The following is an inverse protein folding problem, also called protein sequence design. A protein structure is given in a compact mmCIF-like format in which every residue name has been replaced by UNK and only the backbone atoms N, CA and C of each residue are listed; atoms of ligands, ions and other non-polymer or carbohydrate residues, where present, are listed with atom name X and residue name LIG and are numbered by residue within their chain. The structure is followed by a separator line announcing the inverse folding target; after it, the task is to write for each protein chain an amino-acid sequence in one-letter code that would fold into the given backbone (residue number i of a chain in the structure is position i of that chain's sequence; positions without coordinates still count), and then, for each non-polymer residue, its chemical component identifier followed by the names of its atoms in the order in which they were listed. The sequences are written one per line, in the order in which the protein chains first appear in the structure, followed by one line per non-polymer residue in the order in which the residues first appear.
data_IF_859413872364
#
_entry.id   IF_859413872364
#
_cell.length_a   1.000
_cell.length_b   1.000
_cell.length_c   1.000
_cell.angle_alpha   90.00
_cell.angle_beta   90.00
_cell.angle_gamma   90.00
#
_symmetry.space_group_name_H-M   'P 1'
#
loop_
_entity.id
_entity.type
_entity.pdbx_description
1 polymer ?
#
# COMPACT_ATOMS: atom_id res chain seq x y z
N UNK A 1 -3.75 -30.81 46.05
CA UNK A 1 -2.11 -30.42 45.77
C UNK A 1 -1.27 -31.35 45.60
N UNK A 2 -0.65 -31.17 44.51
CA UNK A 2 0.72 -31.20 43.67
C UNK A 2 0.44 -33.09 43.83
N UNK A 3 0.77 -33.64 42.41
CA UNK A 3 1.26 -35.01 41.92
C UNK A 3 2.19 -34.55 41.81
N UNK A 4 3.42 -35.36 42.37
CA UNK A 4 5.00 -36.00 42.38
C UNK A 4 5.14 -37.37 41.64
N UNK A 5 5.93 -37.30 40.14
CA UNK A 5 5.64 -38.23 39.54
C UNK A 5 5.86 -40.08 39.94
N UNK A 6 4.86 -40.74 40.14
CA UNK A 6 5.38 -42.26 39.97
C UNK A 6 6.67 -42.21 38.98
N UNK A 7 7.94 -42.16 39.30
CA UNK A 7 9.05 -43.30 38.98
C UNK A 7 9.19 -44.38 39.52
N UNK A 8 8.68 -45.64 39.11
CA UNK A 8 9.16 -46.76 39.50
C UNK A 8 10.50 -46.86 40.58
N UNK A 9 11.21 -47.22 41.59
CA UNK A 9 12.02 -47.00 42.14
C UNK A 9 12.89 -48.63 41.37
N UNK A 10 13.59 -48.73 41.02
CA UNK A 10 14.52 -50.10 40.55
C UNK A 10 14.33 -50.59 41.19
N UNK A 11 14.98 -50.40 42.81
CA UNK A 11 15.30 -51.48 44.08
C UNK A 11 13.98 -50.80 45.33
N UNK A 12 13.28 -51.63 45.46
CA UNK A 12 11.88 -52.05 46.25
C UNK A 12 12.13 -52.43 47.73
N UNK A 13 11.83 -51.84 49.02
CA UNK A 13 11.78 -52.73 49.92
C UNK A 13 11.20 -53.58 50.55
N UNK A 14 10.94 -54.42 50.87
CA UNK A 14 10.24 -55.72 50.86
C UNK A 14 10.61 -55.56 52.21
N UNK A 15 8.98 -56.89 52.70
CA UNK A 15 9.52 -57.68 54.13
C UNK A 15 10.11 -58.69 53.94
N UNK A 16 10.97 -58.72 52.64
CA UNK A 16 12.13 -59.73 53.12
C UNK A 16 13.74 -58.80 52.63
N UNK A 17 13.52 -57.65 52.55
CA UNK A 17 15.19 -56.85 52.34
C UNK A 17 14.55 -55.79 50.78
N UNK A 18 15.92 -55.30 50.83
CA UNK A 18 15.62 -54.47 49.73
C UNK A 18 15.80 -55.24 48.19
N UNK A 19 14.97 -55.36 47.26
CA UNK A 19 14.74 -56.53 45.91
C UNK A 19 14.79 -55.62 44.98
N UNK A 20 15.41 -56.08 43.90
CA UNK A 20 15.53 -55.24 42.33
C UNK A 20 13.91 -55.58 41.77
N UNK A 21 13.41 -54.41 41.28
CA UNK A 21 11.85 -54.36 40.71
C UNK A 21 11.98 -54.92 39.62
N UNK A 22 10.99 -55.99 39.47
CA UNK A 22 10.89 -57.11 38.49
C UNK A 22 11.51 -58.23 38.85
N UNK A 23 12.66 -58.51 39.13
CA UNK A 23 12.94 -59.48 39.63
C UNK A 23 12.68 -59.67 41.04
N UNK A 24 12.75 -61.49 41.87
CA UNK A 24 12.95 -61.80 42.91
C UNK A 24 14.23 -62.25 43.92
N UNK A 25 15.31 -61.21 42.83
CA UNK A 25 17.01 -61.17 43.87
C UNK A 25 16.53 -59.68 44.77
N UNK A 26 17.06 -60.26 46.14
CA UNK A 26 17.43 -59.31 47.17
C UNK A 26 18.94 -58.70 46.47
N UNK A 27 18.89 -57.91 46.92
CA UNK A 27 20.41 -56.71 47.34
C UNK A 27 21.37 -58.15 47.77
N UNK A 28 21.31 -58.66 49.06
CA UNK A 28 21.93 -59.53 49.68
C UNK A 28 22.57 -60.60 48.98
N UNK A 29 21.94 -60.93 47.98
CA UNK A 29 22.44 -62.37 46.84
C UNK A 29 23.13 -61.93 45.93
N UNK A 30 22.98 -60.66 45.86
CA UNK A 30 23.84 -59.94 44.57
C UNK A 30 25.16 -59.53 45.30
N UNK A 31 25.09 -59.29 46.97
CA UNK A 31 26.60 -59.10 47.58
C UNK A 31 27.20 -60.07 47.61
N UNK A 32 26.82 -61.15 48.30
CA UNK A 32 27.71 -62.11 48.27
C UNK A 32 28.19 -62.79 47.28
N UNK A 33 27.96 -62.77 46.18
CA UNK A 33 28.87 -62.84 45.12
C UNK A 33 29.48 -62.33 44.38
N UNK A 34 28.84 -60.80 44.30
CA UNK A 34 30.31 -59.91 43.90
C UNK A 34 31.41 -59.90 45.18
N UNK A 35 31.31 -60.17 46.15
CA UNK A 35 32.34 -60.61 47.44
C UNK A 35 33.13 -61.93 47.38
N UNK A 36 32.48 -62.64 46.23
CA UNK A 36 33.08 -64.18 45.90
C UNK A 36 33.66 -63.87 44.67
N UNK A 37 34.14 -62.78 43.90
CA UNK A 37 34.60 -62.13 43.03
C UNK A 37 34.01 -63.08 41.47
N UNK A 38 32.68 -63.30 41.61
CA UNK A 38 31.84 -64.00 40.33
C UNK A 38 32.09 -62.78 39.08
N UNK A 39 32.31 -63.13 38.00
CA UNK A 39 31.78 -62.05 36.50
C UNK A 39 30.25 -61.42 36.38
N UNK A 40 30.74 -60.38 36.00
CA UNK A 40 29.08 -59.58 36.04
C UNK A 40 28.34 -60.41 35.15
N UNK A 41 28.81 -60.68 34.46
CA UNK A 41 28.07 -61.69 33.00
C UNK A 41 27.91 -62.62 33.41
N UNK A 42 27.98 -63.09 34.55
CA UNK A 42 27.60 -64.49 35.00
C UNK A 42 26.82 -63.99 35.74
N UNK A 43 26.56 -63.29 36.54
CA UNK A 43 25.64 -62.57 38.10
C UNK A 43 24.06 -62.28 37.06
N UNK A 44 24.10 -61.61 35.47
CA UNK A 44 23.32 -61.15 34.99
C UNK A 44 22.34 -62.17 34.57
N UNK A 45 23.40 -62.98 33.83
CA UNK A 45 22.67 -64.89 33.54
C UNK A 45 22.04 -65.19 34.63
N UNK A 46 22.53 -65.78 35.64
CA UNK A 46 22.64 -66.42 37.13
C UNK A 46 20.71 -65.56 37.32
N UNK A 47 20.53 -64.44 37.51
CA UNK A 47 20.03 -63.86 38.17
C UNK A 47 18.88 -63.45 37.18
N UNK A 48 18.61 -63.29 35.99
CA UNK A 48 17.92 -63.10 35.04
C UNK A 48 17.81 -61.79 35.10
N UNK A 49 18.22 -60.62 35.23
CA UNK A 49 18.12 -59.27 35.78
C UNK A 49 18.85 -58.33 34.33
N UNK A 50 18.12 -57.52 33.87
CA UNK A 50 18.53 -56.71 32.55
C UNK A 50 19.79 -55.62 33.16
N UNK A 51 20.67 -55.51 32.17
CA UNK A 51 21.52 -54.69 32.44
C UNK A 51 21.65 -53.56 33.20
N UNK A 52 20.44 -52.43 32.69
CA UNK A 52 19.82 -51.53 33.42
C UNK A 52 19.64 -51.63 35.13
N UNK A 53 18.79 -52.85 35.56
CA UNK A 53 18.43 -53.80 36.64
C UNK A 53 20.03 -53.72 37.15
N UNK A 54 20.75 -54.40 36.64
CA UNK A 54 21.80 -54.92 37.26
C UNK A 54 23.09 -53.44 37.45
N UNK A 55 23.16 -52.51 36.50
CA UNK A 55 23.80 -51.09 37.01
C UNK A 55 23.61 -50.37 38.26
N UNK A 56 22.06 -49.92 37.93
CA UNK A 56 21.34 -49.83 38.97
C UNK A 56 21.11 -50.45 40.23
N UNK A 57 21.48 -51.83 40.47
CA UNK A 57 21.56 -52.48 41.77
C UNK A 57 23.05 -52.48 42.29
N UNK A 58 24.18 -52.45 41.43
CA UNK A 58 25.75 -52.22 41.75
C UNK A 58 25.72 -50.85 42.23
N UNK A 59 25.31 -49.93 41.17
CA UNK A 59 25.27 -48.23 42.20
C UNK A 59 24.88 -47.96 42.94
N UNK A 60 23.82 -48.58 43.76
CA UNK A 60 22.90 -48.24 45.44
C UNK A 60 24.13 -49.48 46.38
N UNK A 61 24.14 -50.60 45.50
CA UNK A 61 25.19 -51.40 46.32
C UNK A 61 26.90 -50.40 47.08
N UNK A 62 27.54 -50.08 46.31
CA UNK A 62 28.52 -48.96 46.24
C UNK A 62 28.19 -47.64 46.72
N UNK A 63 26.68 -46.83 46.95
CA UNK A 63 26.56 -45.75 47.36
C UNK A 63 26.06 -46.22 48.79
N UNK A 64 25.77 -46.98 49.21
CA UNK A 64 25.68 -47.30 50.61
C UNK A 64 26.71 -48.18 51.98
N UNK A 65 27.92 -48.78 50.47
CA UNK A 65 28.80 -49.87 51.24
C UNK A 65 29.76 -48.04 51.57
N UNK A 66 30.26 -46.96 50.82
CA UNK A 66 30.48 -45.70 50.69
C UNK A 66 30.20 -44.93 51.91
N UNK A 67 28.73 -44.96 51.78
CA UNK A 67 27.88 -44.16 53.12
C UNK A 67 28.34 -44.77 54.48
N UNK A 68 28.34 -46.32 54.70
CA UNK A 68 28.33 -46.97 56.15
C UNK A 68 30.24 -46.83 56.27
N UNK A 69 30.56 -46.86 55.45
CA UNK A 69 32.34 -46.46 55.79
C UNK A 69 32.63 -45.35 55.84
N UNK A 70 31.99 -43.71 55.33
CA UNK A 70 31.73 -42.85 55.68
C UNK A 70 31.44 -42.37 57.39
N UNK A 71 30.47 -43.10 57.67
CA UNK A 71 29.89 -42.80 58.45
C UNK A 71 30.93 -43.37 59.64
N UNK A 72 31.82 -44.31 59.47
CA UNK A 72 32.30 -44.80 60.43
C UNK A 72 33.47 -44.58 60.91
N UNK A 73 34.28 -43.56 59.79
CA UNK A 73 35.56 -42.93 59.58
C UNK A 73 35.11 -41.65 60.32
N UNK A 74 33.81 -41.16 60.08
CA UNK A 74 33.19 -40.04 61.12
C UNK A 74 33.74 -40.11 62.72
N UNK A 75 32.32 -41.28 63.04
CA UNK A 75 32.94 -41.43 64.45
C UNK A 75 33.90 -41.66 65.07
N UNK A 76 35.19 -42.16 64.05
CA UNK A 76 36.79 -42.32 64.76
C UNK A 76 36.90 -41.29 64.63
N UNK A 77 37.00 -39.67 63.80
CA UNK A 77 37.05 -38.94 63.60
C UNK A 77 36.61 -37.82 65.50
N UNK A 78 35.77 -38.25 65.13
CA UNK A 78 35.15 -37.48 66.44
C UNK A 78 35.42 -38.21 67.59
N UNK A 79 35.84 -39.26 68.32
CA UNK A 79 36.47 -40.18 69.11
C UNK A 79 37.64 -39.46 69.43
N UNK A 80 38.29 -39.29 68.55
CA UNK A 80 39.91 -38.66 67.84
C UNK A 80 39.65 -36.64 68.22
N UNK A 81 38.94 -36.29 68.07
CA UNK A 81 38.76 -34.92 68.18
C UNK A 81 38.13 -34.85 70.19
N UNK A 82 37.56 -35.54 70.88
CA UNK A 82 36.74 -35.55 72.23
C UNK A 82 38.01 -35.52 72.91
N UNK A 83 39.12 -36.76 72.47
CA UNK A 83 40.26 -37.52 73.60
C UNK A 83 40.99 -36.09 73.14
N UNK A 84 41.05 -35.11 71.98
CA UNK A 84 42.18 -34.09 72.30
C UNK A 84 41.57 -32.67 72.82
N UNK A 85 40.00 -32.46 72.72
CA UNK A 85 39.51 -31.51 73.08
C UNK A 85 39.49 -31.97 74.93
N UNK A 86 39.58 -32.79 75.74
CA UNK A 86 39.90 -33.37 77.00
C UNK A 86 41.00 -33.28 77.44
N UNK A 87 42.19 -33.45 76.29
CA UNK A 87 43.26 -33.50 76.73
C UNK A 87 44.00 -31.75 76.77
N UNK A 88 43.48 -30.98 75.81
CA UNK A 88 44.19 -29.84 75.86
C UNK A 88 43.66 -29.29 77.01
N UNK A 89 42.29 -29.01 78.17
CA UNK A 89 42.00 -28.98 79.05
C UNK A 89 43.28 -29.06 79.95
N UNK A 90 43.95 -29.91 80.11
CA UNK A 90 44.55 -30.66 80.91
C UNK A 90 45.91 -29.87 80.82
N UNK A 91 46.62 -29.46 82.15
CA UNK A 91 48.01 -28.68 82.64
C UNK A 91 49.07 -29.21 81.51
N UNK A 92 49.25 -30.69 81.67
CA UNK A 92 50.19 -31.06 80.22
C UNK A 92 49.76 -31.01 79.00
N UNK A 93 48.64 -31.09 78.84
CA UNK A 93 48.25 -30.88 76.85
C UNK A 93 48.83 -31.82 76.25
N UNK A 94 48.70 -31.75 74.81
CA UNK A 94 49.08 -32.82 73.96
C UNK A 94 50.63 -32.96 74.24
N UNK A 95 51.44 -33.06 75.13
CA UNK A 95 53.02 -32.70 75.48
C UNK A 95 53.28 -34.00 76.01
N UNK A 96 52.57 -34.72 76.34
CA UNK A 96 52.72 -36.39 77.41
C UNK A 96 53.14 -37.33 76.05
N UNK A 97 53.60 -38.21 76.21
CA UNK A 97 54.02 -39.53 75.52
C UNK A 97 52.82 -40.12 74.53
N UNK A 98 51.66 -40.33 75.50
CA UNK A 98 50.69 -40.80 75.16
C UNK A 98 49.42 -40.13 74.36
N UNK A 99 50.04 -38.63 74.04
CA UNK A 99 48.76 -38.09 73.65
C UNK A 99 49.52 -36.96 72.39
N UNK A 100 50.84 -36.85 72.14
CA UNK A 100 51.27 -36.60 71.53
C UNK A 100 51.05 -36.85 69.73
N UNK A 101 50.55 -38.05 70.08
CA UNK A 101 50.25 -38.69 68.88
C UNK A 101 49.13 -38.25 68.54
N UNK A 102 47.96 -37.93 69.19
CA UNK A 102 46.24 -37.86 68.59
C UNK A 102 46.23 -37.12 67.37
N UNK A 103 47.16 -35.47 67.57
CA UNK A 103 47.03 -34.76 66.35
C UNK A 103 47.17 -35.54 65.02
N UNK A 104 47.72 -36.43 64.85
CA UNK A 104 48.61 -37.06 63.93
C UNK A 104 47.34 -38.56 63.21
N UNK A 105 47.13 -38.72 64.51
CA UNK A 105 45.86 -39.68 64.07
C UNK A 105 44.34 -39.34 63.76
N UNK A 106 44.40 -38.01 63.53
CA UNK A 106 43.26 -37.05 63.46
C UNK A 106 43.33 -37.32 62.12
N UNK A 107 44.90 -36.87 61.37
CA UNK A 107 45.45 -36.50 60.09
C UNK A 107 45.01 -37.56 59.21
N UNK A 108 45.38 -38.84 59.90
CA UNK A 108 45.41 -41.04 59.31
C UNK A 108 43.57 -40.89 58.95
N UNK A 109 42.68 -40.56 60.45
CA UNK A 109 41.22 -40.80 60.56
C UNK A 109 40.65 -39.70 58.99
N UNK A 110 41.22 -39.10 58.71
CA UNK A 110 40.69 -37.79 58.00
C UNK A 110 40.83 -38.48 56.42
N UNK A 111 42.25 -38.97 55.93
CA UNK A 111 42.72 -39.43 54.82
C UNK A 111 41.60 -40.68 54.79
N UNK A 112 41.53 -41.46 55.58
CA UNK A 112 40.75 -42.76 55.72
C UNK A 112 39.19 -42.39 55.34
N UNK A 113 39.00 -41.58 55.85
CA UNK A 113 37.42 -40.83 55.44
C UNK A 113 37.78 -40.02 53.89
N UNK A 114 38.45 -39.45 53.75
CA UNK A 114 38.79 -38.62 52.13
C UNK A 114 38.48 -40.42 50.91
N UNK A 115 39.43 -41.18 51.51
CA UNK A 115 39.56 -42.95 50.31
C UNK A 115 38.13 -43.30 50.67
N UNK A 116 37.88 -43.03 51.59
CA UNK A 116 35.83 -44.04 51.72
C UNK A 116 35.11 -42.99 50.26
N UNK A 117 34.82 -41.81 50.79
CA UNK A 117 34.44 -41.25 49.91
C UNK A 117 34.73 -40.95 48.46
N UNK A 118 35.88 -40.65 48.13
CA UNK A 118 37.08 -40.46 46.83
C UNK A 118 36.92 -42.10 46.34
N UNK A 119 36.14 -42.99 46.32
CA UNK A 119 36.42 -44.07 45.64
C UNK A 119 36.65 -44.15 44.54
N UNK A 120 37.99 -44.94 44.18
CA UNK A 120 38.21 -44.65 42.14
C UNK A 120 36.94 -45.03 41.31
N UNK A 121 36.42 -45.70 41.66
CA UNK A 121 34.81 -45.62 40.89
C UNK A 121 34.44 -44.23 40.95
N UNK A 122 33.99 -43.67 42.17
CA UNK A 122 33.13 -42.02 42.20
C UNK A 122 34.07 -41.61 41.17
N UNK A 123 35.54 -41.71 41.25
CA UNK A 123 35.84 -40.70 40.62
C UNK A 123 36.01 -40.77 39.05
N UNK A 124 35.89 -42.00 38.75
CA UNK A 124 35.98 -42.35 37.63
C UNK A 124 34.74 -41.77 36.95
N UNK A 125 33.19 -41.74 37.23
CA UNK A 125 31.70 -41.47 37.22
C UNK A 125 32.25 -39.84 37.25
N UNK A 126 32.67 -39.43 37.72
CA UNK A 126 33.15 -37.45 37.88
C UNK A 126 33.65 -37.38 36.63
N UNK A 127 34.67 -38.18 36.38
CA UNK A 127 35.90 -37.87 35.30
C UNK A 127 34.51 -37.74 33.84
N UNK A 128 33.57 -39.29 33.97
CA UNK A 128 32.57 -38.88 33.13
C UNK A 128 31.45 -38.08 33.12
N UNK A 129 30.99 -37.54 34.24
CA UNK A 129 29.67 -37.13 34.18
C UNK A 129 30.41 -35.49 33.97
N UNK A 130 30.88 -35.09 35.11
CA UNK A 130 31.24 -33.48 35.44
C UNK A 130 32.73 -33.41 35.51
N UNK A 131 33.55 -33.19 34.71
CA UNK A 131 34.98 -33.38 34.68
C UNK A 131 35.02 -31.84 35.38
N UNK A 132 34.61 -30.55 35.22
CA UNK A 132 35.05 -29.29 35.91
C UNK A 132 34.86 -29.68 37.60
N UNK A 133 34.05 -30.72 38.25
CA UNK A 133 33.87 -31.06 39.35
C UNK A 133 35.07 -31.42 39.92
N UNK A 134 35.98 -32.38 39.14
CA UNK A 134 36.93 -33.65 38.90
C UNK A 134 38.27 -32.48 39.19
N UNK A 135 38.52 -31.68 38.36
CA UNK A 135 39.55 -30.42 38.15
C UNK A 135 39.52 -29.75 39.14
N UNK A 136 38.06 -29.23 40.22
CA UNK A 136 38.18 -28.96 40.97
C UNK A 136 37.93 -29.68 42.21
N UNK A 137 38.23 -31.12 42.70
CA UNK A 137 38.68 -31.65 43.49
C UNK A 137 40.18 -32.09 43.50
N UNK A 138 40.66 -32.19 42.20
CA UNK A 138 42.19 -32.29 41.97
C UNK A 138 43.17 -30.98 42.76
N UNK A 139 42.37 -29.85 42.36
CA UNK A 139 42.82 -28.42 43.02
C UNK A 139 42.58 -28.20 43.78
N UNK A 140 41.70 -28.90 45.25
CA UNK A 140 41.60 -29.06 46.47
C UNK A 140 42.88 -29.76 47.31
N UNK A 141 42.71 -31.30 46.29
CA UNK A 141 43.26 -32.14 46.71
C UNK A 141 45.08 -31.44 46.70
N UNK A 142 45.42 -30.98 45.82
CA UNK A 142 46.76 -30.34 45.58
C UNK A 142 47.03 -29.60 46.81
N UNK A 143 46.34 -28.32 46.89
CA UNK A 143 46.35 -27.37 48.13
C UNK A 143 46.47 -27.80 49.28
N UNK A 144 45.87 -29.24 49.30
CA UNK A 144 45.54 -29.66 51.15
C UNK A 144 47.23 -30.31 50.98
N UNK A 145 47.73 -30.68 50.34
CA UNK A 145 49.18 -31.74 50.15
C UNK A 145 49.81 -31.01 50.29
N UNK A 146 49.70 -29.38 49.65
CA UNK A 146 50.72 -28.33 49.62
C UNK A 146 51.12 -27.52 50.95
N UNK A 147 49.99 -28.06 51.99
CA UNK A 147 49.96 -27.23 52.98
C UNK A 147 50.52 -27.97 54.23
N UNK A 148 50.30 -29.37 53.86
CA UNK A 148 51.04 -30.65 54.49
C UNK A 148 52.55 -30.33 54.45
N UNK A 149 52.91 -30.19 53.18
CA UNK A 149 54.34 -30.27 52.68
C UNK A 149 55.13 -28.46 53.03
N UNK A 150 54.12 -28.01 53.49
CA UNK A 150 55.25 -26.37 53.62
C UNK A 150 54.95 -27.05 55.30
N UNK A 151 54.30 -27.11 55.79
CA UNK A 151 54.68 -27.69 57.42
C UNK A 151 55.65 -28.59 57.93
N UNK A 152 55.74 -29.81 57.27
CA UNK A 152 56.98 -30.50 57.00
C UNK A 152 58.33 -29.62 56.82
N UNK A 153 58.16 -28.72 55.83
CA UNK A 153 59.75 -28.04 55.63
C UNK A 153 60.32 -27.20 56.32
N UNK A 154 58.59 -26.50 57.40
CA UNK A 154 58.93 -26.24 58.65
C UNK A 154 59.45 -26.55 59.53
N UNK A 155 58.97 -28.03 59.58
CA UNK A 155 59.71 -28.11 61.00
C UNK A 155 61.04 -29.03 60.64
N UNK A 156 61.27 -28.91 59.44
CA UNK A 156 62.53 -30.08 58.84
C UNK A 156 63.97 -29.51 59.44
N UNK A 157 64.33 -28.11 59.02
CA UNK A 157 65.47 -27.59 60.08
C UNK A 157 65.55 -27.96 61.59
N UNK A 158 64.24 -28.02 62.18
CA UNK A 158 64.43 -27.87 63.26
C UNK A 158 64.67 -29.21 64.15
N UNK A 159 64.11 -30.58 63.61
CA UNK A 159 64.14 -31.97 63.64
C UNK A 159 65.79 -32.10 63.72
N UNK A 160 66.83 -31.49 62.72
CA UNK A 160 67.60 -31.94 62.58
C UNK A 160 68.91 -31.42 63.56
N UNK A 161 67.96 -30.47 64.23
CA UNK A 161 69.03 -30.04 65.12
C UNK A 161 68.71 -30.04 66.88
N UNK A 162 67.56 -31.24 67.17
CA UNK A 162 67.20 -31.25 68.70
C UNK A 162 67.91 -33.15 68.33
N UNK A 163 68.27 -32.99 69.53
CA UNK A 163 68.54 -34.47 70.07
C UNK A 163 67.71 -35.80 70.19
N UNK A 164 67.68 -36.31 68.74
CA UNK A 164 66.94 -37.47 68.15
C UNK A 164 68.02 -38.77 67.72
N UNK A 165 67.65 -39.75 68.44
CA UNK A 165 68.45 -41.02 67.94
C UNK A 165 68.81 -41.03 66.57
N UNK A 166 69.87 -41.50 66.58
CA UNK A 166 70.61 -41.64 64.68
C UNK A 166 69.51 -42.11 63.98
N UNK A 167 68.80 -43.15 64.39
CA UNK A 167 67.92 -44.50 63.61
C UNK A 167 67.10 -43.92 63.02
N UNK A 168 66.26 -42.86 63.95
CA UNK A 168 65.13 -41.82 63.46
C UNK A 168 65.47 -41.24 62.45
N UNK A 169 66.60 -40.02 62.59
CA UNK A 169 66.75 -39.45 62.05
C UNK A 169 67.46 -39.75 60.35
N UNK A 170 67.83 -41.30 60.10
CA UNK A 170 68.16 -41.88 58.92
C UNK A 170 67.09 -42.21 58.00
N UNK A 171 65.79 -42.51 58.90
CA UNK A 171 64.89 -43.11 58.68
C UNK A 171 64.08 -41.86 58.09
N UNK A 172 64.09 -41.05 59.28
CA UNK A 172 63.47 -39.91 58.19
C UNK A 172 63.73 -39.14 57.06
N UNK A 173 65.14 -39.01 56.94
CA UNK A 173 65.99 -38.53 55.66
C UNK A 173 65.45 -39.80 54.39
N UNK A 174 65.24 -40.79 54.99
CA UNK A 174 64.63 -42.11 54.02
C UNK A 174 63.99 -41.89 53.45
N UNK A 175 62.44 -41.27 53.85
CA UNK A 175 61.60 -41.50 53.79
C UNK A 175 61.33 -40.03 53.36
N UNK A 176 62.40 -38.92 53.37
CA UNK A 176 62.36 -37.69 52.87
C UNK A 176 63.03 -38.04 50.98
N UNK A 177 63.71 -38.71 51.15
CA UNK A 177 64.12 -38.85 49.48
C UNK A 177 62.65 -39.81 49.09
N UNK A 178 62.06 -40.92 49.67
CA UNK A 178 61.64 -41.36 49.26
C UNK A 178 59.97 -40.45 48.28
N UNK A 179 59.54 -39.26 49.53
CA UNK A 179 58.46 -38.37 49.09
C UNK A 179 59.01 -37.66 47.60
N UNK A 180 60.01 -37.55 47.41
CA UNK A 180 60.68 -36.76 46.63
C UNK A 180 60.70 -37.17 45.45
N UNK A 181 61.15 -38.62 45.34
CA UNK A 181 61.22 -39.79 44.21
C UNK A 181 59.65 -39.60 43.95
N UNK A 182 58.92 -40.29 44.96
CA UNK A 182 57.36 -40.39 44.21
C UNK A 182 56.90 -38.99 43.59
N UNK A 183 57.33 -38.08 43.97
CA UNK A 183 56.74 -36.79 43.42
C UNK A 183 57.02 -36.30 42.22
N UNK A 184 58.70 -36.52 42.31
CA UNK A 184 59.00 -36.38 40.83
C UNK A 184 59.03 -37.58 39.38
N UNK A 185 58.45 -38.84 40.04
CA UNK A 185 57.82 -39.70 39.25
C UNK A 185 56.42 -39.17 38.92
N UNK A 186 55.86 -38.86 39.61
CA UNK A 186 54.14 -38.31 39.70
C UNK A 186 53.90 -37.43 38.84
N UNK A 187 54.94 -36.27 38.77
CA UNK A 187 55.13 -34.92 37.79
C UNK A 187 55.11 -35.71 36.09
N UNK A 188 56.05 -36.63 36.28
CA UNK A 188 56.49 -37.07 34.85
C UNK A 188 55.75 -37.76 34.19
N UNK A 189 54.86 -38.90 34.66
CA UNK A 189 54.02 -39.34 34.63
C UNK A 189 52.63 -38.48 33.95
N UNK A 190 52.25 -37.66 34.90
CA UNK A 190 51.58 -36.67 34.40
C UNK A 190 51.88 -35.87 33.14
N UNK A 191 52.60 -35.50 32.96
CA UNK A 191 53.48 -35.12 31.69
C UNK A 191 53.15 -35.96 30.23
N UNK A 192 53.56 -37.03 30.62
CA UNK A 192 53.73 -38.14 29.86
C UNK A 192 52.01 -38.26 29.38
N UNK A 193 51.38 -38.17 30.37
CA UNK A 193 49.61 -38.62 30.27
C UNK A 193 49.55 -37.19 29.42
N UNK A 194 49.57 -36.17 29.49
CA UNK A 194 49.10 -34.99 28.54
C UNK A 194 49.45 -34.76 27.13
N UNK A 195 50.74 -35.50 26.95
CA UNK A 195 51.61 -35.50 25.85
C UNK A 195 50.75 -36.92 25.09
N UNK A 196 50.11 -38.14 25.07
CA UNK A 196 49.57 -38.84 24.91
C UNK A 196 47.85 -38.19 24.25
N UNK A 197 47.51 -37.79 25.69
CA UNK A 197 46.32 -37.30 25.16
C UNK A 197 46.23 -35.98 24.08
N UNK A 198 47.48 -35.28 24.16
CA UNK A 198 47.59 -34.13 23.04
C UNK A 198 47.59 -34.96 21.56
N UNK A 199 48.33 -36.06 21.74
CA UNK A 199 48.54 -37.22 20.54
C UNK A 199 47.36 -37.79 20.24
N UNK A 200 46.52 -38.12 20.85
CA UNK A 200 45.19 -38.53 20.80
C UNK A 200 44.20 -37.93 20.46
N UNK A 201 44.29 -36.57 20.51
CA UNK A 201 43.57 -35.55 20.01
C UNK A 201 43.94 -35.65 17.98
N UNK A 202 44.95 -35.24 18.56
CA UNK A 202 46.14 -34.92 16.54
C UNK A 202 45.30 -35.93 15.83
N UNK A 203 45.44 -37.83 16.21
CA UNK A 203 44.69 -38.47 15.48
C UNK A 203 43.75 -38.40 15.11
N UNK A 204 42.83 -37.70 16.15
CA UNK A 204 41.33 -38.02 15.86
C UNK A 204 41.11 -36.22 14.56
N UNK A 205 41.64 -35.66 14.77
CA UNK A 205 41.47 -34.11 13.51
C UNK A 205 42.08 -35.28 12.39
N UNK A 206 43.52 -35.94 12.34
CA UNK A 206 43.86 -36.37 11.58
C UNK A 206 42.77 -37.20 10.46
N UNK A 207 41.92 -38.17 11.25
CA UNK A 207 41.02 -38.86 10.59
C UNK A 207 39.68 -38.22 10.33
N UNK A 208 39.50 -37.28 10.79
CA UNK A 208 38.00 -36.18 10.36
C UNK A 208 38.79 -35.56 9.15
N UNK A 209 40.37 -35.48 8.62
CA UNK A 209 40.48 -35.18 7.79
C UNK A 209 40.66 -36.02 6.56
N UNK A 210 41.13 -36.84 7.10
CA UNK A 210 41.01 -38.52 5.82
C UNK A 210 39.31 -38.35 5.50
N UNK A 211 38.59 -38.49 6.37
CA UNK A 211 37.16 -38.82 6.22
C UNK A 211 36.40 -37.78 4.96
N UNK A 212 36.63 -36.14 5.83
CA UNK A 212 36.59 -35.11 4.31
C UNK A 212 36.71 -35.26 2.99
N UNK A 213 38.70 -36.29 2.79
CA UNK A 213 39.62 -36.35 1.78
C UNK A 213 38.72 -37.62 0.67
N UNK A 214 38.33 -38.13 1.66
CA UNK A 214 37.70 -39.06 0.93
C UNK A 214 36.43 -39.18 0.46
N UNK A 215 35.42 -38.27 1.13
CA UNK A 215 34.24 -37.76 1.12
C UNK A 215 34.64 -37.07 -0.77
N UNK A 216 34.99 -35.90 -1.02
CA UNK A 216 35.80 -35.18 -1.45
C UNK A 216 36.38 -36.06 -3.15
N UNK A 217 36.95 -37.29 -2.77
CA UNK A 217 37.32 -38.21 -3.77
C UNK A 217 36.09 -38.91 -4.74
N UNK A 218 34.67 -38.93 -4.08
CA UNK A 218 33.75 -39.91 -4.08
C UNK A 218 32.78 -38.67 -5.02
N UNK A 219 32.81 -37.44 -4.82
CA UNK A 219 32.43 -36.91 -5.59
C UNK A 219 32.81 -36.51 -6.59
N UNK A 220 34.16 -36.14 -6.73
CA UNK A 220 35.19 -36.22 -8.10
C UNK A 220 34.79 -37.45 -8.77
N UNK A 221 34.84 -38.42 -8.39
CA UNK A 221 34.37 -39.69 -9.10
C UNK A 221 32.56 -39.57 -9.81
N UNK A 222 31.94 -38.70 -9.01
CA UNK A 222 30.60 -38.80 -9.28
C UNK A 222 30.38 -37.90 -10.74
N UNK A 223 31.38 -36.72 -10.28
CA UNK A 223 31.08 -35.85 -11.38
C UNK A 223 32.10 -36.41 -12.48
N UNK A 224 33.06 -37.32 -12.43
CA UNK A 224 33.67 -37.73 -13.61
C UNK A 224 32.84 -38.61 -14.44
N UNK A 225 31.96 -39.68 -13.83
CA UNK A 225 31.05 -40.00 -14.36
C UNK A 225 29.75 -39.51 -14.66
N UNK A 226 29.24 -38.75 -14.08
CA UNK A 226 28.77 -37.47 -14.99
C UNK A 226 28.96 -36.81 -15.80
N UNK A 227 30.34 -36.64 -16.29
CA UNK A 227 30.68 -35.79 -17.09
C UNK A 227 31.31 -36.66 -18.20
N UNK A 228 31.39 -37.90 -18.43
CA UNK A 228 31.01 -38.94 -19.25
C UNK A 228 30.26 -39.27 -19.73
N UNK A 229 28.68 -39.53 -19.08
CA UNK A 229 27.93 -39.83 -19.49
C UNK A 229 26.70 -38.27 -20.04
N UNK A 230 26.81 -37.32 -19.75
CA UNK A 230 26.78 -36.21 -20.44
C UNK A 230 27.11 -35.46 -21.82
N UNK A 231 26.51 -36.15 -22.68
CA UNK A 231 27.00 -35.54 -24.28
C UNK A 231 26.73 -34.28 -24.68
N UNK A 232 27.76 -33.12 -24.54
CA UNK A 232 28.30 -32.45 -24.42
C UNK A 232 27.63 -31.78 -25.63
N UNK A 233 27.98 -32.59 -26.98
CA UNK A 233 27.12 -32.15 -28.22
C UNK A 233 26.05 -32.26 -28.37
N UNK A 234 25.11 -32.81 -27.54
CA UNK A 234 23.87 -32.57 -27.64
C UNK A 234 23.17 -31.48 -26.76
N UNK A 235 23.70 -31.08 -25.90
CA UNK A 235 23.58 -29.78 -25.45
C UNK A 235 23.71 -28.47 -26.08
N UNK A 236 24.70 -28.79 -26.64
CA UNK A 236 25.11 -27.54 -27.85
C UNK A 236 24.50 -27.48 -28.51
N UNK A 237 24.10 -28.65 -29.30
CA UNK A 237 22.50 -28.89 -30.30
C UNK A 237 21.31 -28.50 -29.81
N UNK A 238 21.02 -28.45 -28.94
CA UNK A 238 19.93 -27.73 -28.06
C UNK A 238 19.71 -26.29 -28.05
N UNK A 239 21.11 -25.81 -27.14
CA UNK A 239 20.90 -24.22 -27.11
C UNK A 239 21.70 -23.92 -28.54
N UNK A 240 22.25 -24.43 -29.75
CA UNK A 240 22.02 -23.99 -31.08
C UNK A 240 20.84 -23.84 -31.89
N UNK A 241 19.61 -24.93 -31.36
CA UNK A 241 17.93 -25.09 -31.61
C UNK A 241 17.26 -24.06 -30.68
N UNK A 242 17.73 -23.90 -29.85
CA UNK A 242 17.09 -22.58 -28.59
C UNK A 242 17.50 -21.70 -29.51
N UNK A 243 18.71 -21.49 -29.42
CA UNK A 243 18.85 -19.79 -30.51
C UNK A 243 18.62 -19.72 -31.79
N UNK A 244 18.59 -20.48 -32.29
CA UNK A 244 17.61 -20.40 -33.49
C UNK A 244 16.44 -20.64 -33.59
N UNK A 245 15.69 -20.93 -32.65
CA UNK A 245 14.16 -20.07 -32.45
C UNK A 245 13.68 -18.87 -32.06
N UNK A 246 14.59 -18.49 -30.84
CA UNK A 246 14.89 -17.51 -29.91
C UNK A 246 14.83 -15.96 -31.24
N UNK A 247 16.05 -16.34 -32.30
CA UNK A 247 16.11 -15.05 -33.09
C UNK A 247 14.98 -14.70 -34.02
N UNK A 248 14.41 -15.52 -34.57
CA UNK A 248 12.92 -14.98 -35.30
C UNK A 248 12.23 -14.36 -34.16
N UNK A 249 11.53 -14.50 -33.16
CA UNK A 249 10.57 -14.20 -31.96
C UNK A 249 11.51 -12.50 -31.72
N UNK A 250 12.99 -12.73 -31.74
CA UNK A 250 13.64 -11.06 -31.14
C UNK A 250 13.32 -10.14 -32.19
N UNK A 251 13.24 -10.75 -33.75
CA UNK A 251 12.91 -10.21 -34.64
C UNK A 251 11.75 -9.41 -34.93
N UNK A 252 10.72 -10.26 -34.86
CA UNK A 252 9.65 -9.78 -34.87
C UNK A 252 8.65 -8.71 -32.94
N UNK A 253 10.04 -9.44 -32.53
CA UNK A 253 9.57 -8.47 -30.75
C UNK A 253 10.03 -6.84 -31.24
N UNK A 254 11.01 -6.92 -31.90
CA UNK A 254 11.86 -5.82 -32.55
C UNK A 254 10.88 -4.66 -33.24
N UNK A 255 10.38 -5.51 -34.66
CA UNK A 255 9.11 -4.99 -35.53
C UNK A 255 8.25 -4.44 -35.26
N UNK A 256 7.61 -5.16 -33.63
CA UNK A 256 6.74 -4.46 -32.73
C UNK A 256 6.77 -3.14 -32.36
N UNK A 257 7.83 -3.21 -31.36
CA UNK A 257 8.40 -2.14 -31.06
C UNK A 257 8.63 -1.22 -32.02
N UNK A 258 8.83 -1.28 -32.93
CA UNK A 258 9.14 0.20 -34.21
C UNK A 258 7.52 0.16 -34.80
N UNK A 259 6.73 -0.69 -35.13
CA UNK A 259 5.42 0.04 -34.99
C UNK A 259 4.34 0.32 -33.94
N UNK A 260 5.09 0.45 -32.77
CA UNK A 260 4.17 0.77 -31.90
C UNK A 260 4.42 2.18 -31.38
N UNK A 261 6.47 2.43 -32.05
CA UNK A 261 6.40 3.93 -32.09
C UNK A 261 6.06 4.52 -33.41
N UNK A 262 5.58 4.10 -34.32
CA UNK A 262 5.16 4.68 -35.12
C UNK A 262 3.62 5.32 -35.33
N UNK A 263 2.73 3.89 -34.31
CA UNK A 263 1.62 4.65 -34.11
C UNK A 263 1.19 5.59 -32.91
N UNK A 264 2.39 5.65 -32.02
CA UNK A 264 2.49 6.69 -31.00
C UNK A 264 2.90 8.08 -31.79
N UNK A 265 3.31 7.97 -32.81
CA UNK A 265 3.33 9.27 -33.39
C UNK A 265 2.17 9.74 -34.21
N UNK A 266 1.55 8.64 -35.00
CA UNK A 266 0.60 8.81 -35.33
C UNK A 266 -0.45 9.78 -34.91
N UNK A 267 -0.57 9.20 -33.22
CA UNK A 267 -1.48 9.64 -32.37
C UNK A 267 -1.55 10.92 -31.89
N UNK A 268 0.38 11.01 -31.86
CA UNK A 268 0.52 12.83 -31.54
C UNK A 268 0.19 13.58 -32.47
N UNK A 269 0.17 13.28 -33.92
CA UNK A 269 0.01 14.01 -35.12
C UNK A 269 -1.46 14.42 -35.01
N UNK A 270 -2.29 13.31 -34.64
CA UNK A 270 -3.97 13.71 -34.56
C UNK A 270 -3.94 14.81 -33.79
N UNK A 271 -3.86 14.04 -32.51
CA UNK A 271 -3.89 15.33 -31.06
C UNK A 271 -3.41 16.10 -31.70
N UNK A 272 -2.13 17.12 -31.92
CA UNK A 272 -2.00 18.38 -32.51
C UNK A 272 -3.12 18.87 -33.72
N UNK A 273 -3.80 18.02 -34.59
CA UNK A 273 -4.62 18.38 -35.57
C UNK A 273 -5.97 18.55 -35.00
N UNK A 274 -6.66 17.46 -33.81
CA UNK A 274 -7.44 17.93 -33.44
C UNK A 274 -7.44 18.95 -32.29
N UNK A 275 -6.77 19.65 -31.63
CA UNK A 275 -6.41 21.11 -31.00
C UNK A 275 -6.17 22.15 -32.04
N UNK A 276 -6.03 21.97 -33.21
CA UNK A 276 -6.18 23.13 -34.47
C UNK A 276 -7.63 23.30 -34.88
N UNK A 277 -8.38 22.13 -35.22
CA UNK A 277 -9.64 22.26 -35.52
C UNK A 277 -10.58 22.94 -34.32
N UNK A 278 -10.50 22.58 -33.40
CA UNK A 278 -10.71 23.25 -32.40
C UNK A 278 -10.97 24.42 -31.92
N UNK A 279 -9.38 24.87 -32.12
CA UNK A 279 -8.96 26.53 -31.97
C UNK A 279 -10.07 26.95 -33.53
N UNK A 280 -9.86 26.76 -34.75
CA UNK A 280 -10.65 26.88 -35.37
C UNK A 280 -12.04 27.20 -35.73
N UNK A 281 -12.81 25.98 -35.13
CA UNK A 281 -13.98 26.09 -34.52
C UNK A 281 -14.91 26.88 -33.65
N UNK A 282 -13.59 27.18 -32.54
CA UNK A 282 -14.01 28.51 -31.50
C UNK A 282 -13.53 29.83 -32.38
N UNK A 283 -12.68 30.14 -33.06
CA UNK A 283 -12.95 31.44 -34.21
C UNK A 283 -13.95 31.64 -34.58
N UNK A 284 -14.61 30.15 -35.60
CA UNK A 284 -15.65 30.33 -36.14
C UNK A 284 -17.14 30.97 -35.10
N UNK A 285 -17.10 30.31 -34.19
CA UNK A 285 -18.39 30.52 -33.11
C UNK A 285 -18.13 32.13 -32.78
N UNK A 286 -17.10 32.24 -32.50
CA UNK A 286 -16.88 33.87 -31.90
C UNK A 286 -17.07 35.12 -33.29
N UNK A 287 -16.89 34.43 -34.65
CA UNK A 287 -17.13 35.49 -35.63
C UNK A 287 -18.73 35.70 -36.07
N UNK A 288 -19.58 34.09 -36.00
CA UNK A 288 -20.83 34.13 -35.78
C UNK A 288 -21.37 34.61 -34.93
N UNK A 289 -21.53 34.95 -33.83
CA UNK A 289 -21.38 35.63 -32.41
C UNK A 289 -21.57 37.54 -32.69
N UNK A 290 -20.32 37.49 -33.42
CA UNK A 290 -20.26 39.28 -34.04
C UNK A 290 -20.95 38.84 -35.08
N UNK A 291 -21.12 38.31 -35.57
CA UNK A 291 -22.15 38.62 -36.98
C UNK A 291 -23.64 38.75 -36.80
N UNK A 292 -23.94 38.13 -35.83
CA UNK A 292 -25.32 38.11 -35.25
C UNK A 292 -25.55 39.30 -34.20
N UNK A 293 -24.52 39.41 -33.73
CA UNK A 293 -24.21 41.08 -32.50
C UNK A 293 -24.61 42.33 -34.06
N UNK A 294 -24.24 42.14 -34.98
CA UNK A 294 -24.31 43.30 -35.82
C UNK A 294 -25.56 43.47 -36.44
N UNK A 295 -26.09 42.30 -36.35
CA UNK A 295 -27.24 41.79 -37.74
C UNK A 295 -28.21 42.23 -36.76
N UNK A 296 -28.41 41.89 -35.45
CA UNK A 296 -29.52 42.49 -34.26
C UNK A 296 -29.53 44.00 -33.50
N UNK A 297 -27.73 44.39 -34.63
CA UNK A 297 -27.96 45.98 -34.43
C UNK A 297 -28.64 46.51 -35.29
N UNK A 298 -28.04 46.14 -36.61
CA UNK A 298 -28.43 46.53 -37.65
C UNK A 298 -29.99 46.65 -37.78
N UNK A 299 -30.77 45.39 -37.34
CA UNK A 299 -31.91 45.07 -37.13
C UNK A 299 -33.03 46.62 -36.26
N UNK A 300 -31.97 46.39 -35.34
CA UNK A 300 -32.86 47.69 -34.17
C UNK A 300 -32.88 49.14 -34.94
N UNK A 301 -32.06 49.37 -35.64
CA UNK A 301 -31.53 50.56 -36.61
C UNK A 301 -32.56 49.95 -37.35
N UNK A 302 -33.04 49.36 -38.41
CA UNK A 302 -34.05 49.27 -39.18
C UNK A 302 -35.41 49.60 -39.01
N UNK A 303 -35.14 49.11 -37.21
CA UNK A 303 -36.62 49.13 -36.41
C UNK A 303 -36.74 50.67 -36.01
N UNK A 304 -36.21 51.31 -36.07
CA UNK A 304 -36.63 52.73 -35.44
C UNK A 304 -36.03 53.48 -36.58
N UNK A 305 -35.90 53.66 -37.53
CA UNK A 305 -35.67 54.23 -39.29
C UNK A 305 -37.58 53.94 -39.67
N UNK A 306 -37.78 52.40 -39.35
CA UNK A 306 -38.88 52.52 -39.80
C UNK A 306 -40.17 52.68 -39.11
N UNK A 307 -39.91 52.67 -37.89
CA UNK A 307 -41.37 53.30 -37.16
C UNK A 307 -41.35 55.07 -36.94
N UNK A 308 -39.52 55.51 -37.12
CA UNK A 308 -39.79 56.82 -37.60
C UNK A 308 -40.29 56.88 -38.86
N UNK A 309 -40.06 56.17 -39.67
CA UNK A 309 -40.79 56.60 -41.42
C UNK A 309 -42.53 56.74 -41.44
N UNK A 310 -43.22 55.86 -40.29
CA UNK A 310 -44.09 55.74 -40.29
C UNK A 310 -45.15 56.37 -39.26
N UNK A 311 -44.13 56.71 -38.55
CA UNK A 311 -44.94 58.42 -37.22
C UNK A 311 -44.90 58.92 -38.45
N UNK A 312 -43.81 59.40 -39.84
CA UNK A 312 -43.99 60.78 -40.28
C UNK A 312 -45.26 60.65 -41.23
N UNK A 313 -45.30 59.04 -42.02
CA UNK A 313 -46.42 59.08 -42.74
C UNK A 313 -47.54 58.76 -42.21
N UNK A 314 -48.17 58.62 -41.21
CA UNK A 314 -48.65 58.99 -40.39
C UNK A 314 -49.44 60.47 -40.06
N UNK A 315 -48.32 61.06 -39.44
CA UNK A 315 -48.84 61.80 -39.18
C UNK A 315 -49.21 62.92 -40.99
N UNK A 316 -48.67 62.64 -41.93
CA UNK A 316 -48.79 63.50 -43.23
C UNK A 316 -50.12 62.82 -43.54
N UNK A 317 -50.40 61.65 -43.55
CA UNK A 317 -51.60 60.77 -43.86
C UNK A 317 -52.99 61.59 -43.06
N UNK A 318 -52.74 61.62 -41.50
CA UNK A 318 -53.41 62.35 -41.22
C UNK A 318 -53.85 63.98 -41.26
N UNK A 319 -52.64 64.91 -41.58
CA UNK A 319 -52.94 66.34 -42.47
C UNK A 319 -53.93 65.70 -43.71
N UNK A 320 -53.33 65.20 -45.18
CA UNK A 320 -54.14 64.90 -46.30
C UNK A 320 -55.83 63.99 -45.84
N UNK A 321 -56.06 63.85 -44.72
CA UNK A 321 -57.29 63.05 -44.71
C UNK A 321 -58.00 64.61 -43.71
N UNK A 322 -57.18 65.01 -43.17
CA UNK A 322 -58.29 66.65 -42.89
C UNK A 322 -58.46 67.40 -43.60
N UNK A 323 -57.53 67.82 -44.60
CA UNK A 323 -57.71 68.70 -45.83
C UNK A 323 -58.87 68.21 -46.63
N UNK A 324 -58.85 66.86 -47.23
CA UNK A 324 -59.58 66.40 -48.13
C UNK A 324 -61.17 66.22 -47.25
N UNK A 325 -61.19 65.96 -46.23
CA UNK A 325 -62.49 65.76 -45.20
C UNK A 325 -63.20 67.81 -45.33
N UNK A 326 -62.23 68.85 -45.03
CA UNK A 326 -62.13 70.07 -45.40
C UNK A 326 -62.85 70.57 -46.88
N UNK A 327 -62.07 69.72 -48.01
CA UNK A 327 -62.72 70.06 -48.56
C UNK A 327 -64.05 69.50 -49.51
N UNK A 328 -63.70 68.02 -49.13
CA UNK A 328 -65.39 67.65 -48.47
C UNK A 328 -66.73 68.19 -48.53
N UNK A 329 -66.34 68.90 -47.16
CA UNK A 329 -66.99 69.62 -46.51
C UNK A 329 -67.56 71.43 -47.59
N UNK A 330 -66.30 71.26 -48.30
CA UNK A 330 -66.71 72.86 -48.95
C UNK A 330 -67.29 72.22 -50.45
N UNK A 331 -67.21 71.31 -51.22
CA UNK A 331 -68.05 70.85 -52.46
C UNK A 331 -69.15 70.45 -52.13
N UNK A 332 -69.73 70.19 -50.54
CA UNK A 332 -70.57 69.69 -49.94
C UNK A 332 -71.53 71.01 -49.93
N UNK A 333 -71.14 71.88 -48.98
CA UNK A 333 -71.74 74.04 -49.07
C UNK A 333 -72.18 73.94 -50.42
N UNK A 334 -71.13 73.96 -51.26
CA UNK A 334 -71.05 74.58 -53.07
C UNK A 334 -72.18 73.91 -53.78
N UNK A 335 -72.39 72.55 -53.57
CA UNK A 335 -73.99 71.39 -53.92
C UNK A 335 -74.73 71.97 -53.35
N UNK A 336 -75.42 72.25 -51.77
CA UNK A 336 -76.40 72.64 -51.16
C UNK A 336 -76.53 74.21 -51.65
N UNK A 337 -75.41 75.57 -51.80
CA UNK A 337 -76.10 76.41 -53.01
C UNK A 337 -76.30 76.30 -54.50
N UNK A 338 -75.87 75.20 -55.43
CA UNK A 338 -76.11 74.70 -56.08
C UNK A 338 -77.26 74.34 -56.10
N UNK A 339 -78.50 73.48 -55.25
CA UNK A 339 -79.53 73.22 -55.46
C UNK A 339 -80.03 73.98 -55.27
N UNK A 340 -79.65 75.28 -54.02
CA UNK A 340 -80.63 75.96 -53.70
C UNK A 340 -81.25 77.29 -55.06
N UNK A 341 -79.80 76.83 -56.18
CA UNK A 341 -80.15 78.05 -57.14
C UNK A 341 -81.01 77.40 -58.25
N UNK A 342 -80.67 76.16 -58.55
CA UNK A 342 -81.27 74.83 -59.19
C UNK A 342 -83.27 74.97 -58.54
N UNK A 343 -83.21 75.33 -57.29
CA UNK A 343 -85.11 75.85 -56.68
C UNK A 343 -85.12 77.04 -57.59
N UNK A 344 -84.28 77.80 -57.00
CA UNK A 344 -84.66 79.20 -57.33
C UNK A 344 -84.96 79.62 -58.69
N UNK A 345 -84.17 78.48 -60.05
CA UNK A 345 -84.54 78.46 -61.04
C UNK A 345 -85.61 77.73 -61.75
N UNK A 346 -85.95 76.97 -61.04
CA UNK A 346 -86.94 76.52 -61.06
C UNK A 346 -88.72 77.02 -60.80
N UNK A 347 -88.42 78.24 -59.47
CA UNK A 347 -89.15 78.99 -59.04
C UNK A 347 -89.79 80.25 -60.11
N UNK A 348 -88.25 80.59 -60.56
CA UNK A 348 -88.61 81.67 -61.54
C UNK A 348 -89.06 80.82 -63.13
N UNK A 349 -88.88 79.65 -63.22
CA UNK A 349 -89.22 78.94 -64.50
C UNK A 349 -91.01 79.01 -64.24
N UNK A 350 -91.57 78.01 -63.30
CA UNK A 350 -92.76 78.43 -63.40
C UNK A 350 -93.39 80.07 -63.39
N UNK A 351 -93.09 81.17 -62.90
CA UNK A 351 -93.13 82.42 -62.58
C UNK A 351 -93.30 82.74 -64.02
N UNK A 352 -92.48 82.58 -64.77
CA UNK A 352 -92.11 83.00 -66.19
C UNK A 352 -93.38 82.19 -66.92
N UNK A 353 -93.51 81.11 -67.11
CA UNK A 353 -94.57 80.06 -67.52
C UNK A 353 -95.90 80.43 -67.18
N UNK A 354 -96.16 81.10 -66.03
CA UNK A 354 -97.08 81.61 -65.50
C UNK A 354 -97.71 83.05 -66.12
N UNK A 355 -96.34 83.63 -66.46
CA UNK A 355 -96.55 85.22 -67.27
C UNK A 355 -96.97 84.42 -68.59
N UNK A 356 -96.44 83.74 -68.87
CA UNK A 356 -96.61 83.48 -70.51
C UNK A 356 -97.70 83.08 -70.80
N UNK A 357 -98.13 82.29 -69.86
CA UNK A 357 -99.58 81.80 -69.96
C UNK A 357 -100.55 82.87 -69.96
N UNK A 358 -100.42 84.03 -68.57
CA UNK A 358 -101.11 85.26 -68.97
C UNK A 358 -100.91 85.99 -70.32
N UNK A 359 -99.90 85.75 -70.65
CA UNK A 359 -99.89 86.67 -72.36
C UNK A 359 -100.34 85.97 -73.08
N UNK A 360 -100.64 84.84 -73.06
CA UNK A 360 -100.90 83.49 -74.72
C UNK A 360 -102.50 83.98 -74.15
N UNK A 361 -102.98 83.84 -73.20
CA UNK A 361 -104.22 84.48 -72.86
C UNK A 361 -104.87 85.66 -73.27
N UNK A 362 -104.01 86.85 -73.32
CA UNK A 362 -103.84 88.08 -73.93
C UNK A 362 -103.95 88.45 -74.94
N UNK A 363 -102.74 87.47 -75.95
CA UNK A 363 -102.83 87.40 -77.24
C UNK A 363 -104.21 86.53 -77.57
N UNK A 364 -104.66 85.35 -77.44
CA UNK A 364 -105.73 84.62 -78.01
C UNK A 364 -106.83 85.16 -77.55
N UNK A 365 -107.36 86.71 -76.53
CA UNK A 365 -107.74 87.50 -76.65
C UNK A 365 -107.93 88.86 -77.74
N UNK A 366 -106.26 89.18 -77.94
CA UNK A 366 -106.25 89.68 -78.86
C UNK A 366 -106.45 89.35 -80.28
N UNK A 367 -106.33 87.45 -80.48
CA UNK A 367 -106.69 87.14 -81.81
C UNK A 367 -108.02 87.23 -82.11
N UNK A 368 -109.40 87.25 -81.13
CA UNK A 368 -110.23 87.30 -81.15
C UNK A 368 -110.93 88.78 -81.76
N UNK A 369 -110.10 89.44 -81.16
CA UNK A 369 -110.44 91.04 -81.43
C UNK A 369 -109.59 91.42 -83.41
N UNK A 370 -108.89 90.20 -83.55
CA UNK A 370 -108.31 90.37 -84.93
C UNK A 370 -108.75 90.16 -86.13
N UNK A 371 -109.90 89.23 -85.47
CA UNK A 371 -110.87 88.25 -86.68
C UNK A 371 -112.19 89.31 -87.21
N UNK A 372 -112.04 90.80 -86.94
CA UNK A 372 -112.95 91.86 -87.07
C UNK A 372 -112.13 93.16 -88.06
N UNK A 373 -111.17 93.01 -88.34
CA UNK A 373 -110.53 94.02 -89.67
C UNK A 373 -109.79 93.82 -90.76
N UNK A 374 -109.64 94.07 -91.72
CA UNK A 374 -108.70 93.42 -92.71
C UNK A 374 -107.61 94.21 -93.04
N UNK A 375 -106.72 92.97 -92.74
CA UNK A 375 -104.93 92.88 -92.80
C UNK A 375 -104.27 92.73 -94.22
N UNK A 376 -103.52 94.07 -94.66
CA UNK A 376 -102.89 93.90 -95.82
C UNK A 376 -101.51 93.19 -95.83
N UNK A 377 -101.82 91.80 -96.07
CA UNK A 377 -100.53 90.85 -96.06
C UNK A 377 -98.96 90.93 -96.54
N UNK A 378 -98.99 92.29 -97.83
CA UNK A 378 -97.85 92.60 -98.11
C UNK A 378 -96.71 93.25 -97.31
N UNK A 379 -97.07 94.12 -96.22
CA UNK A 379 -96.67 94.92 -95.16
C UNK A 379 -96.23 93.48 -93.95
N UNK A 380 -96.84 92.58 -93.40
CA UNK A 380 -96.93 91.90 -92.55
C UNK A 380 -95.18 91.05 -93.23
N UNK A 381 -95.10 90.36 -94.30
CA UNK A 381 -94.36 89.72 -94.99
C UNK A 381 -92.65 90.61 -95.06
N UNK A 382 -93.09 91.55 -95.43
CA UNK A 382 -91.88 92.89 -95.28
C UNK A 382 -90.59 92.95 -94.20
N UNK A 383 -91.81 92.95 -92.73
CA UNK A 383 -91.09 92.43 -91.63
C UNK A 383 -90.85 91.31 -91.12
N UNK A 384 -91.59 90.18 -91.47
CA UNK A 384 -91.31 89.04 -91.16
C UNK A 384 -89.54 88.62 -91.92
N UNK A 385 -89.59 89.23 -93.44
CA UNK A 385 -88.68 89.21 -93.65
C UNK A 385 -87.59 89.84 -92.57
N UNK A 386 -87.59 90.75 -92.57
CA UNK A 386 -86.49 91.82 -91.90
C UNK A 386 -86.51 91.60 -90.41
N UNK A 387 -87.26 90.50 -89.88
CA UNK A 387 -87.04 89.99 -88.49
C UNK A 387 -86.17 88.48 -88.73
N UNK A 388 -86.46 87.76 -89.78
CA UNK A 388 -85.39 86.41 -89.99
C UNK A 388 -83.66 87.09 -90.20
N UNK A 389 -84.16 88.33 -90.79
CA UNK A 389 -82.53 88.91 -91.34
C UNK A 389 -81.73 89.36 -89.92
N UNK A 390 -82.51 89.71 -88.95
CA UNK A 390 -81.61 90.77 -87.92
C UNK A 390 -81.69 88.83 -86.93
N UNK A 391 -82.79 88.40 -86.86
CA UNK A 391 -81.95 86.89 -86.27
C UNK A 391 -80.84 86.68 -86.34
N UNK A 392 -80.75 86.51 -87.68
CA UNK A 392 -79.35 85.91 -88.27
C UNK A 392 -78.34 85.83 -88.22
N UNK A 393 -78.47 87.69 -87.52
CA UNK A 393 -77.29 88.79 -87.32
C UNK A 393 -76.82 88.17 -85.67
N UNK A 394 -78.01 88.50 -85.19
CA UNK A 394 -77.70 88.18 -83.80
C UNK A 394 -76.99 86.39 -83.13
N UNK A 395 -77.71 85.64 -84.19
CA UNK A 395 -76.74 84.48 -83.87
C UNK A 395 -75.10 84.26 -84.28
N UNK A 396 -75.06 85.15 -85.28
CA UNK A 396 -73.59 85.24 -85.65
C UNK A 396 -72.69 86.24 -84.60
N UNK A 397 -73.45 87.44 -83.94
CA UNK A 397 -72.83 88.24 -83.22
C UNK A 397 -72.41 87.27 -81.87
N UNK A 398 -73.60 86.11 -81.11
CA UNK A 398 -73.39 85.37 -80.29
C UNK A 398 -72.14 83.98 -80.56
N UNK A 399 -72.14 83.73 -81.75
CA UNK A 399 -71.13 82.86 -82.25
C UNK A 399 -69.92 83.66 -81.84
N UNK A 400 -69.70 84.93 -82.55
CA UNK A 400 -68.48 85.77 -82.43
C UNK A 400 -67.85 85.61 -80.71
N UNK A 401 -69.39 86.19 -80.16
CA UNK A 401 -68.95 86.40 -78.60
C UNK A 401 -68.71 85.18 -77.76
N UNK A 402 -69.00 83.98 -78.04
CA UNK A 402 -68.39 82.69 -77.90
C UNK A 402 -67.40 82.19 -78.34
N UNK A 403 -66.78 82.82 -79.39
CA UNK A 403 -65.08 82.72 -79.36
C UNK A 403 -64.33 83.34 -78.96
N UNK A 404 -64.91 84.48 -78.46
CA UNK A 404 -64.02 86.02 -77.58
C UNK A 404 -64.01 84.91 -76.41
N UNK A 405 -65.08 84.49 -75.74
CA UNK A 405 -65.10 83.90 -74.36
C UNK A 405 -64.13 82.63 -74.01
N UNK A 406 -64.04 81.98 -75.30
CA UNK A 406 -63.21 80.27 -75.10
C UNK A 406 -61.69 81.04 -75.24
N UNK A 407 -61.40 82.41 -76.40
CA UNK A 407 -59.92 82.82 -76.38
C UNK A 407 -59.35 83.32 -75.21
N UNK A 408 -60.44 84.12 -74.33
CA UNK A 408 -60.31 84.91 -73.04
C UNK A 408 -59.90 83.93 -71.95
N UNK A 409 -60.33 82.31 -72.19
CA UNK A 409 -60.34 81.65 -71.27
C UNK A 409 -58.79 81.06 -71.16
N UNK A 410 -58.05 80.70 -72.33
CA UNK A 410 -56.92 80.30 -72.84
C UNK A 410 -55.98 80.94 -72.58
N UNK A 411 -56.21 82.17 -72.23
CA UNK A 411 -55.13 83.29 -71.50
C UNK A 411 -55.01 83.53 -70.27
N UNK A 412 -55.52 82.70 -69.63
CA UNK A 412 -55.51 82.47 -67.77
C UNK A 412 -54.69 81.67 -67.17
N UNK A 413 -54.64 80.32 -68.25
CA UNK A 413 -53.27 78.82 -68.03
C UNK A 413 -52.09 79.46 -67.93
N UNK A 414 -51.64 80.69 -68.05
CA UNK A 414 -50.51 81.05 -68.18
C UNK A 414 -50.06 82.09 -67.21
N UNK A 415 -50.24 82.15 -65.95
CA UNK A 415 -49.65 83.05 -64.80
C UNK A 415 -49.65 82.29 -63.18
N UNK A 416 -49.17 81.68 -63.25
CA UNK A 416 -48.15 81.13 -61.42
C UNK A 416 -48.82 79.44 -61.01
#
# INVERSE_FOLDING_TARGET
MTSTSNGQSTIIRTERGLVIAGARVTRYDLMDYIHAGYPHSLLRNKFYITDKQFSTAISYINMSENLLSSSDAITKINKILHRIESEIQTEQGLRDFDTIELPFKLVEAGIDFWTAIYSPEVLRQLANADPDTLDAWAIALSQTLNRQFIVLNNWLPHLSTLPITPTLKQKISDLIAEINQISSEKSQLLQSATELFNQEQKLHSDTEELSQLRQKDAELKTIQAELQSVDLDSFRQEITNQSATLEPKATELKQLQQQKAEIDSQIMALQQQQAVLEGEIEYQKLKQRRQQTGLLKSTKELITLTQAGRTKLDESLSTALTDLEEQRREYQQLWEQLQAGIQAFNRYQVETDEIRTHLYAYYQANQTISQQLPIDYQKVNAIIQTIEHNLAQLDQEIANARRQHEQSQQKTILTF
#
